data_IF_373430793204
#
_entry.id   IF_373430793204
#
_cell.length_a   1.000
_cell.length_b   1.000
_cell.length_c   1.000
_cell.angle_alpha   90.00
_cell.angle_beta   90.00
_cell.angle_gamma   90.00
#
_symmetry.space_group_name_H-M   'P 1'
#
loop_
_entity.id
_entity.type
_entity.pdbx_description
1 polymer ?
#
# COMPACT_ATOMS: atom_id res chain seq x y z
N UNK A 1 -15.30 -7.68 19.53
CA UNK A 1 -16.72 -6.94 19.32
C UNK A 1 -17.21 -6.34 20.25
N UNK A 2 -16.50 -4.91 20.03
CA UNK A 2 -17.03 -3.95 20.95
C UNK A 2 -16.95 -2.59 20.48
N UNK A 3 -17.71 -1.42 20.49
CA UNK A 3 -17.78 -0.55 19.81
C UNK A 3 -17.17 0.78 20.23
N UNK A 4 -16.47 1.73 19.75
CA UNK A 4 -16.06 3.05 20.05
C UNK A 4 -16.97 3.85 19.70
N UNK A 5 -17.46 4.91 20.70
CA UNK A 5 -18.48 5.91 20.67
C UNK A 5 -18.33 6.99 19.94
N UNK A 6 -19.06 7.55 19.30
CA UNK A 6 -19.39 9.48 18.42
C UNK A 6 -18.59 9.85 19.48
N UNK A 7 -17.83 10.80 19.26
CA UNK A 7 -17.37 12.36 19.52
C UNK A 7 -17.73 13.45 18.69
N UNK A 8 -18.88 13.84 18.60
CA UNK A 8 -18.85 14.82 17.74
C UNK A 8 -18.22 16.24 17.29
N UNK A 9 -17.69 16.42 15.78
CA UNK A 9 -16.71 17.49 15.83
C UNK A 9 -18.15 17.99 14.41
N UNK A 10 -18.58 19.43 15.24
CA UNK A 10 -18.96 20.25 14.73
C UNK A 10 -17.73 20.71 13.18
N UNK A 11 -17.88 20.54 12.26
CA UNK A 11 -17.29 21.16 11.47
C UNK A 11 -18.54 22.02 10.00
N UNK A 12 -18.66 23.09 10.16
CA UNK A 12 -19.49 24.06 9.37
C UNK A 12 -18.37 24.81 8.25
N UNK A 13 -18.35 23.49 7.16
CA UNK A 13 -17.44 25.06 5.84
C UNK A 13 -17.75 24.40 4.65
N UNK A 14 -18.98 25.29 4.69
CA UNK A 14 -19.62 25.26 3.22
C UNK A 14 -18.15 25.21 2.06
N UNK A 15 -18.30 24.00 1.35
CA UNK A 15 -17.98 23.99 0.02
C UNK A 15 -18.89 22.81 -0.44
N UNK A 16 -19.69 23.48 -1.45
CA UNK A 16 -20.40 22.26 -1.87
C UNK A 16 -19.79 21.84 -3.32
N UNK A 17 -19.75 20.39 -2.54
CA UNK A 17 -18.84 19.75 -3.31
C UNK A 17 -20.37 18.57 -4.13
N UNK A 18 -20.41 18.98 -5.28
CA UNK A 18 -21.50 18.40 -5.99
C UNK A 18 -21.66 16.50 -6.30
N UNK A 19 -22.38 16.25 -5.33
CA UNK A 19 -22.78 14.75 -5.00
C UNK A 19 -22.53 13.83 -5.62
N UNK A 20 -21.27 12.92 -5.88
CA UNK A 20 -21.16 11.67 -6.45
C UNK A 20 -22.41 11.33 -7.36
N UNK A 21 -22.28 11.40 -8.66
CA UNK A 21 -23.36 10.78 -9.38
C UNK A 21 -22.76 8.97 -9.26
N UNK A 22 -23.27 8.36 -8.98
CA UNK A 22 -23.44 7.04 -8.49
C UNK A 22 -23.19 6.56 -9.77
N UNK A 23 -22.37 5.22 -9.89
CA UNK A 23 -22.84 3.90 -10.63
C UNK A 23 -24.19 3.53 -9.99
N UNK A 24 -25.06 3.28 -10.67
CA UNK A 24 -26.51 3.10 -9.26
C UNK A 24 -26.53 1.89 -8.63
N UNK A 25 -25.43 0.72 -8.96
CA UNK A 25 -25.58 -0.21 -8.39
C UNK A 25 -24.11 -1.04 -7.83
N UNK A 26 -23.28 -0.21 -7.95
CA UNK A 26 -22.06 -0.26 -7.05
C UNK A 26 -21.73 -0.02 -5.49
N UNK A 27 -21.41 -0.51 -4.65
CA UNK A 27 -21.10 -0.07 -3.30
C UNK A 27 -19.34 0.57 -3.63
N UNK A 28 -19.08 1.62 -2.52
CA UNK A 28 -17.89 2.46 -2.51
C UNK A 28 -17.13 1.83 -2.17
N UNK A 29 -15.93 2.01 -2.42
CA UNK A 29 -14.00 0.93 -2.45
C UNK A 29 -13.99 1.51 -1.08
N UNK A 30 -14.26 1.25 -0.17
CA UNK A 30 -13.69 1.47 1.12
C UNK A 30 -13.06 0.36 1.96
N UNK A 31 -11.35 0.59 2.20
CA UNK A 31 -10.34 0.45 2.53
C UNK A 31 -9.72 0.85 3.71
N UNK A 32 -10.75 1.25 4.45
CA UNK A 32 -10.57 1.88 6.05
C UNK A 32 -9.68 0.64 7.02
N UNK A 33 -10.56 -0.16 7.59
CA UNK A 33 -9.99 -1.24 8.12
C UNK A 33 -8.78 -1.69 7.73
N UNK A 34 -8.75 -2.43 6.60
CA UNK A 34 -7.61 -3.05 5.62
C UNK A 34 -6.46 -1.91 6.10
N UNK A 35 -5.90 -0.85 5.84
CA UNK A 35 -5.49 -0.29 5.56
C UNK A 35 -4.48 0.12 7.62
N UNK A 36 -5.82 0.27 7.75
CA UNK A 36 -5.58 1.21 9.69
C UNK A 36 -4.68 -0.55 10.15
N UNK A 37 -5.23 -1.73 9.37
CA UNK A 37 -4.13 -2.82 10.16
C UNK A 37 -3.03 -2.89 9.28
N UNK A 38 -2.66 -2.49 8.46
CA UNK A 38 -1.06 -2.19 7.47
C UNK A 38 -0.58 -1.23 8.59
N UNK A 39 0.62 -2.04 9.27
CA UNK A 39 1.80 -1.28 9.27
C UNK A 39 3.31 -1.17 8.24
N UNK A 40 4.08 -0.81 8.35
CA UNK A 40 5.48 -0.78 7.29
C UNK A 40 5.46 -1.85 6.52
N UNK A 41 4.99 -2.03 5.17
CA UNK A 41 5.23 -3.38 3.95
C UNK A 41 6.01 -2.71 2.77
N UNK A 42 5.62 -3.38 1.59
CA UNK A 42 5.86 -3.30 0.49
C UNK A 42 5.03 -2.99 0.04
N UNK A 43 5.24 -1.95 -1.12
CA UNK A 43 4.13 -1.65 -2.01
C UNK A 43 4.71 -1.37 -3.26
N UNK A 44 4.31 -1.41 -4.23
CA UNK A 44 3.98 -1.45 -5.88
C UNK A 44 3.41 0.33 -6.38
N UNK A 45 3.86 1.05 -7.16
CA UNK A 45 3.75 2.18 -8.07
C UNK A 45 3.06 1.45 -9.18
N UNK A 46 2.37 1.31 -9.48
CA UNK A 46 2.23 0.91 -11.41
C UNK A 46 1.96 1.67 -12.54
N UNK A 47 2.98 2.40 -13.24
CA UNK A 47 2.34 3.12 -14.24
C UNK A 47 1.27 2.53 -14.85
N UNK A 48 -0.12 3.06 -15.15
CA UNK A 48 -1.12 2.64 -15.90
C UNK A 48 -1.80 3.74 -16.71
N UNK A 49 -0.56 4.56 -17.19
CA UNK A 49 -1.03 5.69 -18.49
C UNK A 49 -1.53 6.97 -17.91
N UNK A 50 -1.13 8.02 -19.10
CA UNK A 50 -1.54 9.30 -18.52
C UNK A 50 -0.64 9.85 -17.30
N UNK A 51 -0.08 9.42 -16.87
CA UNK A 51 1.19 9.77 -16.02
C UNK A 51 0.45 9.57 -14.54
N UNK A 52 -0.75 8.69 -14.36
CA UNK A 52 -1.03 7.77 -13.43
C UNK A 52 -0.13 6.46 -12.75
N UNK A 53 -0.60 6.35 -11.63
CA UNK A 53 0.37 5.21 -10.82
C UNK A 53 -1.30 4.49 -10.19
N UNK A 54 -1.49 3.09 -10.27
CA UNK A 54 -2.08 2.12 -9.25
C UNK A 54 -1.25 2.02 -7.97
N UNK A 55 -1.57 1.80 -7.20
CA UNK A 55 -0.76 1.98 -5.81
C UNK A 55 -1.20 0.13 -4.97
N UNK A 56 -0.13 -0.31 -4.82
CA UNK A 56 -0.72 -1.89 -4.55
C UNK A 56 0.29 -2.10 -3.31
N UNK A 57 -0.14 -2.86 -1.71
CA UNK A 57 0.43 -3.61 -0.74
C UNK A 57 0.63 -4.70 -1.60
N UNK A 58 2.23 -5.31 -1.74
CA UNK A 58 2.73 -6.10 -2.18
C UNK A 58 3.10 -7.24 -0.78
N UNK A 59 3.38 -8.23 -0.64
CA UNK A 59 3.30 -9.14 -0.18
C UNK A 59 3.86 -10.40 -0.61
N UNK A 60 5.14 -10.08 -0.97
CA UNK A 60 6.51 -10.94 -1.61
C UNK A 60 7.27 -11.51 -0.66
N UNK A 61 7.30 -12.90 -0.80
CA UNK A 61 7.63 -14.10 -0.53
C UNK A 61 8.66 -15.11 -1.59
N UNK A 62 9.64 -15.18 -1.38
CA UNK A 62 10.50 -16.21 -1.99
C UNK A 62 10.27 -17.66 -1.58
N UNK A 63 9.67 -18.52 -2.68
CA UNK A 63 9.66 -19.81 -2.17
C UNK A 63 10.45 -20.63 -1.96
N UNK A 64 10.66 -21.63 -2.05
CA UNK A 64 11.62 -22.63 -1.49
C UNK A 64 12.56 -22.81 -2.98
N UNK A 65 11.96 -22.43 -4.24
CA UNK A 65 13.35 -22.53 -5.39
C UNK A 65 13.40 -20.75 -5.47
N UNK A 66 13.41 -19.91 -4.61
CA UNK A 66 13.57 -19.02 -5.22
C UNK A 66 12.90 -17.90 -6.15
N UNK A 67 11.63 -18.68 -6.05
CA UNK A 67 10.85 -17.53 -6.74
C UNK A 67 10.06 -17.02 -6.40
N UNK A 68 9.65 -15.33 -6.43
CA UNK A 68 9.21 -14.79 -6.01
C UNK A 68 7.02 -15.11 -6.06
N UNK A 69 6.53 -15.47 -4.74
CA UNK A 69 5.54 -15.55 -4.30
C UNK A 69 4.87 -14.25 -4.32
N UNK A 70 4.05 -13.27 -5.05
CA UNK A 70 3.68 -11.75 -4.85
C UNK A 70 1.98 -12.21 -4.84
N UNK A 71 1.83 -11.47 -3.48
CA UNK A 71 -0.24 -11.20 -3.64
C UNK A 71 0.11 -9.65 -3.94
N UNK A 72 -1.20 -8.98 -4.58
CA UNK A 72 -0.80 -7.59 -4.49
C UNK A 72 -2.15 -7.00 -4.26
N UNK A 73 -2.19 -6.20 -3.71
CA UNK A 73 -3.79 -5.41 -3.05
C UNK A 73 -3.84 -4.40 -3.34
N UNK A 74 -4.70 -3.92 -4.32
CA UNK A 74 -5.28 -2.18 -4.71
C UNK A 74 -5.89 -1.62 -3.48
N UNK A 75 -4.84 -0.91 -3.37
CA UNK A 75 -5.08 0.61 -2.64
C UNK A 75 -6.34 2.11 -3.73
N UNK A 76 -5.68 2.05 -4.93
CA UNK A 76 -5.69 3.22 -5.83
C UNK A 76 -5.39 3.53 -6.60
N UNK A 77 -5.71 4.63 -7.28
CA UNK A 77 -4.62 5.41 -8.13
C UNK A 77 -4.47 6.63 -8.07
N UNK A 78 -3.45 7.10 -8.43
CA UNK A 78 -2.99 8.79 -8.24
C UNK A 78 -2.01 9.35 -9.34
N UNK A 79 -2.36 10.60 -9.75
CA UNK A 79 -1.48 11.02 -10.75
C UNK A 79 0.21 11.40 -10.13
N UNK A 80 1.04 11.26 -11.18
CA UNK A 80 2.59 11.17 -10.18
C UNK A 80 2.63 12.47 -9.83
N UNK A 81 2.54 13.70 -10.06
CA UNK A 81 2.66 14.82 -9.43
C UNK A 81 2.29 15.05 -7.81
N UNK A 82 1.14 14.24 -7.59
CA UNK A 82 0.72 14.05 -6.37
C UNK A 82 1.72 12.75 -5.20
N UNK A 83 1.68 11.88 -5.89
CA UNK A 83 2.89 10.88 -5.42
C UNK A 83 4.26 11.42 -5.21
N UNK A 84 4.23 12.20 -6.16
CA UNK A 84 5.70 12.44 -6.05
C UNK A 84 6.12 13.76 -4.75
N UNK A 85 5.23 13.93 -4.17
CA UNK A 85 5.71 14.62 -2.99
C UNK A 85 4.69 14.05 -1.60
N UNK A 86 4.33 12.59 -1.82
CA UNK A 86 4.06 12.03 -0.55
C UNK A 86 5.31 11.43 -0.08
N UNK A 87 4.99 11.48 1.65
CA UNK A 87 5.97 10.97 2.29
C UNK A 87 5.52 9.17 2.37
N UNK A 88 6.58 8.25 1.94
CA UNK A 88 6.42 6.84 1.42
C UNK A 88 6.72 6.14 3.57
N UNK A 89 7.46 7.07 3.74
CA UNK A 89 8.25 5.82 5.40
C UNK A 89 8.22 7.53 6.44
N UNK A 90 8.33 6.75 7.57
CA UNK A 90 8.55 7.31 8.87
C UNK A 90 10.08 7.92 8.50
N UNK A 91 10.34 9.16 9.18
CA UNK A 91 11.53 9.47 9.37
C UNK A 91 12.90 9.19 9.28
N UNK A 92 12.46 8.09 10.41
CA UNK A 92 13.49 7.09 10.64
C UNK A 92 14.16 6.10 10.11
N UNK A 93 13.18 5.29 9.24
CA UNK A 93 13.18 4.66 7.73
C UNK A 93 13.90 5.22 6.49
N UNK A 94 13.15 6.96 6.37
CA UNK A 94 13.83 7.30 5.51
C UNK A 94 15.59 7.65 5.32
N UNK A 95 15.82 7.93 6.79
CA UNK A 95 17.29 8.61 6.83
C UNK A 95 18.06 6.82 6.44
N UNK A 96 17.29 6.04 6.92
CA UNK A 96 18.37 4.72 6.80
C UNK A 96 17.97 4.24 5.07
N UNK A 97 16.99 4.21 4.73
CA UNK A 97 16.45 3.79 3.19
C UNK A 97 15.92 5.05 2.34
N UNK A 98 16.46 6.17 2.08
CA UNK A 98 16.18 6.92 1.20
C UNK A 98 15.85 7.41 0.17
N UNK A 99 16.44 6.30 -0.76
CA UNK A 99 16.28 5.68 -2.02
C UNK A 99 14.91 4.90 -2.41
N UNK A 100 14.50 4.13 -1.09
CA UNK A 100 13.30 3.20 -1.24
C UNK A 100 12.14 4.01 0.15
N UNK A 101 12.23 5.22 -0.04
CA UNK A 101 11.49 5.99 0.73
C UNK A 101 10.43 7.40 0.13
N UNK A 102 10.93 7.45 -1.21
CA UNK A 102 10.79 8.50 -1.78
C UNK A 102 10.55 8.30 -3.35
N UNK A 103 9.14 8.54 -3.88
CA UNK A 103 8.83 8.49 -4.89
C UNK A 103 9.36 9.62 -6.00
N UNK A 104 10.51 9.46 -6.98
CA UNK A 104 10.34 10.84 -7.90
C UNK A 104 10.78 10.28 -9.35
N UNK A 105 10.28 10.47 -10.43
CA UNK A 105 11.13 10.18 -11.63
C UNK A 105 11.71 11.07 -12.36
N UNK A 106 12.57 11.39 -12.35
CA UNK A 106 13.61 12.16 -13.24
C UNK A 106 13.40 12.47 -14.86
N UNK A 107 13.18 13.86 -15.03
CA UNK A 107 12.71 14.53 -16.49
C UNK A 107 13.82 13.87 -17.91
N UNK A 108 13.81 13.22 -18.32
CA UNK A 108 14.06 12.88 -19.73
C UNK A 108 15.10 11.60 -19.72
N UNK A 109 14.45 10.51 -18.92
CA UNK A 109 15.09 9.42 -19.17
C UNK A 109 14.17 8.56 -18.79
N UNK A 110 14.13 7.58 -18.97
CA UNK A 110 13.00 5.93 -19.48
C UNK A 110 13.25 5.79 -18.38
N UNK A 111 12.06 5.03 -17.40
CA UNK A 111 11.51 5.06 -16.28
C UNK A 111 11.09 3.81 -16.51
N UNK A 112 11.32 2.67 -15.98
CA UNK A 112 10.64 1.49 -15.93
C UNK A 112 8.90 1.72 -15.35
N UNK A 113 7.94 1.05 -15.78
CA UNK A 113 6.53 1.09 -15.73
C UNK A 113 6.63 0.94 -14.23
N UNK A 114 7.13 0.34 -13.02
CA UNK A 114 7.32 -0.50 -11.72
C UNK A 114 8.33 -0.22 -10.87
N UNK A 115 7.57 0.43 -9.67
CA UNK A 115 8.14 0.98 -9.20
C UNK A 115 7.96 1.05 -7.61
N UNK A 116 8.97 0.12 -6.54
CA UNK A 116 8.43 -0.48 -5.33
C UNK A 116 9.39 0.27 -4.07
N UNK A 117 9.06 0.28 -3.48
CA UNK A 117 8.74 1.27 -2.02
C UNK A 117 8.51 0.59 -0.80
N UNK A 118 9.35 1.29 0.36
CA UNK A 118 8.74 1.28 1.20
C UNK A 118 7.08 1.91 1.80
N UNK A 119 6.62 1.55 2.29
CA UNK A 119 5.05 1.79 2.15
C UNK A 119 4.78 1.73 3.84
N UNK A 120 4.91 2.82 5.02
CA UNK A 120 4.38 2.97 5.99
C UNK A 120 3.01 3.58 6.36
N UNK A 121 1.88 2.44 6.07
CA UNK A 121 0.50 3.07 5.85
C UNK A 121 0.08 4.21 6.89
N UNK A 122 0.83 4.25 8.26
CA UNK A 122 0.39 5.05 8.91
C UNK A 122 0.87 6.61 8.74
N UNK A 123 2.20 6.59 7.73
CA UNK A 123 2.53 7.90 7.29
C UNK A 123 1.96 8.22 6.26
N UNK A 124 1.37 7.13 5.32
CA UNK A 124 0.85 7.34 3.79
C UNK A 124 -0.37 7.71 4.07
N UNK A 125 -1.64 7.57 5.06
CA UNK A 125 -2.88 7.48 5.31
C UNK A 125 -2.36 9.14 5.71
N UNK A 126 -1.93 9.78 6.01
CA UNK A 126 -2.05 10.86 6.26
C UNK A 126 -1.07 12.10 5.09
N UNK A 127 -1.10 11.24 3.62
CA UNK A 127 -0.85 12.43 2.93
C UNK A 127 -1.74 13.02 2.03
N UNK A 128 -1.73 14.56 1.41
CA UNK A 128 -2.90 14.98 0.77
C UNK A 128 -3.25 13.90 0.23
N UNK A 129 -4.59 14.26 -0.17
CA UNK A 129 -5.60 13.54 -1.03
C UNK A 129 -5.05 13.47 -2.39
N UNK A 130 -5.03 12.34 -3.56
CA UNK A 130 -5.16 12.90 -4.81
C UNK A 130 -6.42 13.20 -5.58
N UNK A 131 -6.36 13.94 -6.45
CA UNK A 131 -7.42 14.88 -6.54
C UNK A 131 -8.32 13.82 -7.69
N UNK A 132 -9.43 13.28 -7.27
CA UNK A 132 -10.37 12.40 -7.85
C UNK A 132 -11.41 13.48 -8.65
N UNK A 133 -11.30 14.45 -8.88
CA UNK A 133 -12.26 15.50 -9.48
C UNK A 133 -12.13 15.81 -10.95
N UNK A 134 -10.51 14.49 -11.71
CA UNK A 134 -10.77 14.49 -13.27
C UNK A 134 -11.19 12.85 -13.73
N UNK A 135 -11.67 12.63 -14.68
CA UNK A 135 -11.43 11.66 -15.71
C UNK A 135 -10.35 11.25 -16.45
N UNK A 136 -10.14 9.57 -16.46
CA UNK A 136 -9.08 9.74 -16.97
C UNK A 136 -9.41 8.17 -17.67
N UNK A 137 -9.24 8.12 -19.61
CA UNK A 137 -9.40 7.60 -20.01
C UNK A 137 -10.90 7.70 -20.25
N UNK A 138 -11.88 9.05 -20.18
CA UNK A 138 -13.40 9.05 -20.29
C UNK A 138 -13.88 8.91 -19.18
N UNK A 139 -13.11 7.73 -18.46
CA UNK A 139 -14.24 7.02 -16.91
C UNK A 139 -14.07 8.42 -15.76
N UNK A 140 -14.72 8.53 -14.73
CA UNK A 140 -14.84 9.26 -13.54
C UNK A 140 -14.10 8.37 -12.52
N UNK A 141 -13.40 9.61 -11.71
CA UNK A 141 -12.90 8.70 -10.75
C UNK A 141 -13.24 9.34 -9.63
N UNK A 142 -13.70 8.16 -8.45
CA UNK A 142 -14.11 8.38 -7.27
C UNK A 142 -13.26 8.09 -5.94
N UNK A 143 -13.02 9.01 -5.02
CA UNK A 143 -12.51 8.83 -3.91
C UNK A 143 -12.48 7.54 -2.94
N UNK A 144 -11.21 6.58 -2.26
CA UNK A 144 -10.96 5.60 -1.81
C UNK A 144 -11.83 5.98 -0.41
N UNK A 145 -12.47 5.12 -0.27
CA UNK A 145 -12.22 5.64 1.54
C UNK A 145 -11.55 5.06 2.14
N UNK A 146 -10.83 5.77 3.63
CA UNK A 146 -9.81 5.03 4.16
C UNK A 146 -8.16 5.56 3.52
N UNK A 147 -8.04 5.66 2.60
CA UNK A 147 -7.03 6.07 2.03
C UNK A 147 -6.73 7.19 0.95
N UNK A 148 -5.73 7.97 0.86
CA UNK A 148 -6.08 9.26 0.41
C UNK A 148 -5.51 8.89 -1.46
N UNK A 149 -6.30 7.98 -2.04
CA UNK A 149 -6.36 7.95 -3.05
C UNK A 149 -7.55 7.67 -4.16
N UNK A 150 -7.58 7.82 -5.73
CA UNK A 150 -8.66 7.30 -6.57
C UNK A 150 -9.22 6.03 -6.80
N UNK A 151 -10.13 5.77 -7.42
CA UNK A 151 -10.42 4.42 -8.43
C UNK A 151 -11.32 4.62 -9.48
N UNK A 152 -11.64 3.75 -10.02
CA UNK A 152 -12.72 4.15 -11.04
C UNK A 152 -13.45 2.76 -11.31
N UNK A 153 -14.73 2.84 -10.96
CA UNK A 153 -16.04 1.79 -11.10
C UNK A 153 -16.24 1.05 -12.50
N UNK A 154 -16.58 0.21 -12.63
CA UNK A 154 -16.33 -1.43 -11.54
C UNK A 154 -14.88 -1.76 -11.59
N UNK A 155 -14.20 -2.22 -10.14
CA UNK A 155 -13.19 -2.68 -9.76
C UNK A 155 -12.15 -3.69 -10.47
N UNK A 156 -13.83 -4.58 -10.95
CA UNK A 156 -13.30 -5.90 -11.30
C UNK A 156 -12.80 -5.79 -12.87
N UNK A 157 -13.29 -4.88 -13.54
CA UNK A 157 -12.85 -4.89 -14.77
C UNK A 157 -11.89 -3.84 -15.16
N UNK A 158 -11.67 -2.58 -14.28
CA UNK A 158 -11.21 -1.54 -14.67
C UNK A 158 -9.63 -1.68 -13.69
N UNK A 159 -9.31 -2.59 -13.32
CA UNK A 159 -7.81 -2.96 -12.60
C UNK A 159 -7.28 -3.68 -13.37
N UNK A 160 -7.66 -4.68 -14.25
CA UNK A 160 -6.72 -5.05 -15.81
C UNK A 160 -6.89 -4.61 -16.52
N UNK A 161 -7.84 -3.77 -17.10
CA UNK A 161 -7.59 -2.64 -18.26
C UNK A 161 -7.13 -2.11 -18.72
N UNK A 162 -6.16 -1.13 -17.70
CA UNK A 162 -4.96 -0.60 -17.71
C UNK A 162 -3.84 -0.91 -17.69
N UNK A 163 -4.08 -2.86 -17.94
CA UNK A 163 -2.73 -3.42 -17.94
C UNK A 163 -1.41 -3.29 -17.01
N UNK A 164 -1.80 -3.37 -15.66
CA UNK A 164 -0.98 -3.16 -14.58
C UNK A 164 0.08 -4.48 -14.40
N UNK A 165 -0.71 -5.94 -15.04
CA UNK A 165 0.57 -6.78 -15.63
C UNK A 165 1.21 -7.10 -16.14
N UNK A 166 1.37 -5.54 -17.14
CA UNK A 166 2.29 -5.86 -18.53
C UNK A 166 2.08 -6.70 -19.77
N UNK A 167 0.62 -7.65 -19.33
CA UNK A 167 0.98 -8.75 -20.38
C UNK A 167 -0.83 -8.80 -20.41
N UNK A 168 -1.08 -9.95 -21.62
CA UNK A 168 -2.88 -10.09 -21.88
C UNK A 168 -3.30 -10.52 -20.51
N UNK A 169 -2.87 -11.45 -19.52
CA UNK A 169 -3.08 -12.19 -18.98
C UNK A 169 -2.89 -12.03 -17.21
N UNK A 170 -4.18 -11.25 -16.72
CA UNK A 170 -4.72 -10.52 -15.74
C UNK A 170 -6.08 -10.53 -14.80
N UNK A 171 -5.74 -11.08 -13.69
CA UNK A 171 -7.41 -11.46 -12.67
C UNK A 171 -7.12 -10.75 -12.06
N UNK A 172 -8.62 -10.08 -11.90
CA UNK A 172 -8.41 -9.08 -10.19
C UNK A 172 -9.58 -9.96 -9.40
N UNK A 173 -9.60 -10.36 -8.41
CA UNK A 173 -9.99 -11.30 -7.82
C UNK A 173 -10.34 -10.67 -6.12
N UNK A 174 -11.61 -10.53 -5.60
CA UNK A 174 -12.36 -9.89 -4.27
C UNK A 174 -11.70 -10.37 -3.41
N UNK A 175 -10.92 -10.00 -2.18
CA UNK A 175 -10.62 -10.70 -0.65
C UNK A 175 -11.27 -9.63 0.33
N UNK A 176 -11.91 -10.81 1.21
CA UNK A 176 -12.68 -10.26 2.37
C UNK A 176 -13.38 -8.97 1.98
N UNK A 177 -14.40 -9.03 0.83
CA UNK A 177 -15.70 -8.19 0.52
C UNK A 177 -15.24 -7.26 0.57
N UNK A 178 -13.69 -6.35 1.01
CA UNK A 178 -13.60 -4.90 0.97
C UNK A 178 -12.26 -4.67 0.25
N UNK A 179 -11.00 -5.62 -0.36
CA UNK A 179 -9.90 -5.36 -1.06
C UNK A 179 -10.01 -6.21 -2.35
N UNK A 180 -9.25 -5.53 -3.64
CA UNK A 180 -9.32 -6.38 -4.82
C UNK A 180 -7.59 -6.58 -4.39
N UNK A 181 -7.09 -7.51 -5.04
CA UNK A 181 -5.97 -8.67 -5.26
C UNK A 181 -5.92 -8.25 -7.04
N UNK A 182 -4.87 -8.48 -7.41
CA UNK A 182 -4.62 -8.72 -8.39
C UNK A 182 -3.49 -9.71 -8.99
N UNK A 183 -4.07 -10.79 -9.66
CA UNK A 183 -3.31 -11.99 -10.25
C UNK A 183 -2.76 -11.89 -11.61
N UNK A 184 -1.46 -11.49 -11.46
CA UNK A 184 -1.02 -11.67 -13.06
C UNK A 184 -0.31 -13.29 -13.35
N UNK A 185 -0.27 -13.46 -14.37
CA UNK A 185 0.11 -14.65 -14.85
C UNK A 185 1.70 -15.39 -14.42
N UNK A 186 1.82 -15.97 -13.60
CA UNK A 186 3.02 -16.72 -12.91
C UNK A 186 4.03 -17.13 -13.51
N UNK A 187 4.12 -17.04 -14.79
CA UNK A 187 5.29 -17.74 -15.76
C UNK A 187 6.22 -16.17 -16.42
N UNK A 188 5.70 -15.28 -16.10
CA UNK A 188 6.20 -13.85 -16.61
C UNK A 188 7.37 -13.96 -16.21
N UNK A 189 8.51 -12.94 -16.87
CA UNK A 189 9.97 -13.05 -16.63
C UNK A 189 10.17 -13.64 -15.61
N UNK A 190 10.38 -14.84 -15.28
CA UNK A 190 11.45 -15.70 -14.32
C UNK A 190 10.35 -15.60 -13.32
N UNK A 191 9.14 -15.05 -12.78
CA UNK A 191 8.40 -15.07 -11.58
C UNK A 191 8.25 -13.46 -11.07
N UNK A 192 8.27 -12.71 -12.00
CA UNK A 192 8.30 -11.16 -11.41
C UNK A 192 6.95 -10.80 -10.97
N UNK A 193 6.54 -10.13 -10.04
CA UNK A 193 5.07 -9.74 -10.33
C UNK A 193 5.19 -8.11 -11.16
N UNK A 194 4.03 -7.95 -11.62
CA UNK A 194 3.79 -7.48 -12.88
C UNK A 194 4.17 -7.01 -14.10
N UNK A 195 5.35 -8.39 -14.61
CA UNK A 195 5.66 -8.95 -15.37
C UNK A 195 7.18 -8.10 -15.70
N UNK A 196 7.74 -7.19 -15.45
CA UNK A 196 8.47 -6.32 -15.49
C UNK A 196 9.62 -6.74 -16.02
N UNK A 197 10.51 -7.13 -17.01
CA UNK A 197 12.21 -7.28 -16.86
C UNK A 197 13.05 -6.29 -16.40
N UNK A 198 13.54 -6.58 -15.44
CA UNK A 198 14.63 -6.12 -14.91
C UNK A 198 15.81 -5.10 -15.87
N UNK A 199 15.03 -3.62 -15.88
CA UNK A 199 15.98 -2.32 -16.80
C UNK A 199 15.72 -1.00 -15.74
N UNK A 200 14.98 -1.28 -14.37
CA UNK A 200 14.66 -0.14 -13.63
C UNK A 200 15.47 -0.96 -11.90
N UNK A 201 16.42 0.30 -11.49
CA UNK A 201 16.48 -0.52 -10.08
C UNK A 201 15.39 0.25 -9.14
N UNK A 202 14.65 0.80 -9.42
CA UNK A 202 13.22 1.18 -8.59
C UNK A 202 11.92 0.12 -8.53
N UNK A 203 12.02 -0.62 -9.53
CA UNK A 203 11.55 -2.00 -9.56
C UNK A 203 11.94 -2.78 -8.64
N UNK A 204 13.14 -2.93 -8.48
CA UNK A 204 13.63 -3.98 -7.67
C UNK A 204 12.84 -3.60 -6.03
N UNK A 205 12.45 -5.21 -5.29
CA UNK A 205 11.79 -5.05 -4.04
C UNK A 205 13.16 -4.96 -3.19
N UNK A 206 12.04 -4.07 -2.17
CA UNK A 206 12.91 -3.72 -1.15
C UNK A 206 13.79 -4.76 -0.22
N UNK A 207 14.71 -4.40 -0.21
CA UNK A 207 15.64 -5.15 1.09
C UNK A 207 15.31 -4.97 2.24
N UNK A 208 14.70 -6.16 2.93
CA UNK A 208 14.69 -6.20 4.60
C UNK A 208 15.87 -6.92 4.77
N UNK A 209 16.49 -6.00 6.01
CA UNK A 209 17.72 -6.73 6.43
C UNK A 209 17.55 -6.83 7.88
N UNK A 210 15.78 -7.09 8.54
CA UNK A 210 15.55 -7.14 9.81
C UNK A 210 14.69 -8.19 9.88
N UNK A 211 14.54 -8.39 11.04
CA UNK A 211 13.30 -9.40 11.67
C UNK A 211 12.80 -9.08 12.94
N UNK A 212 12.06 -9.55 13.04
CA UNK A 212 11.30 -8.90 14.52
C UNK A 212 11.91 -9.90 15.87
N UNK A 213 12.13 -9.45 16.91
CA UNK A 213 12.71 -10.35 17.77
C UNK A 213 11.81 -11.37 18.21
N UNK A 214 11.40 -12.39 19.27
CA UNK A 214 10.54 -12.88 20.12
C UNK A 214 9.92 -12.01 20.44
N UNK A 215 8.05 -12.54 20.34
CA UNK A 215 6.74 -11.73 21.23
C UNK A 215 7.35 -11.74 22.69
N UNK A 216 7.24 -10.55 23.49
CA UNK A 216 7.54 -10.51 24.70
C UNK A 216 6.39 -9.39 25.26
N UNK A 217 5.93 -10.14 26.35
CA UNK A 217 5.09 -9.57 27.29
C UNK A 217 5.77 -7.93 27.31
N UNK A 218 4.95 -7.15 27.64
CA UNK A 218 5.53 -5.53 27.29
C UNK A 218 5.57 -5.09 29.02
N UNK A 219 6.79 -4.75 29.90
CA UNK A 219 7.12 -4.64 30.84
C UNK A 219 6.07 -3.65 31.69
N UNK A 220 5.74 -2.88 31.22
CA UNK A 220 4.64 -2.07 31.92
C UNK A 220 3.47 -3.02 32.56
N UNK A 221 3.22 -4.36 31.66
CA UNK A 221 2.24 -5.11 32.47
C UNK A 221 2.65 -6.52 33.05
N UNK A 222 3.88 -6.19 33.03
CA UNK A 222 4.28 -7.88 34.27
C UNK A 222 4.10 -7.49 35.92
N UNK A 223 4.02 -5.92 35.85
CA UNK A 223 3.84 -5.14 36.88
C UNK A 223 2.38 -4.83 37.34
N UNK A 224 1.23 -5.30 36.24
CA UNK A 224 0.19 -4.94 36.93
C UNK A 224 -0.61 -6.02 36.42
N UNK A 225 -1.15 -6.75 37.48
CA UNK A 225 -1.55 -8.13 38.00
C UNK A 225 -2.77 -8.74 37.33
N UNK A 226 -3.19 -7.36 37.11
CA UNK A 226 -4.92 -7.93 36.47
C UNK A 226 -5.29 -7.33 35.34
N UNK A 227 -4.38 -6.73 34.21
CA UNK A 227 -4.97 -6.06 32.82
C UNK A 227 -5.31 -7.35 32.15
N UNK A 228 -6.75 -7.34 31.66
CA UNK A 228 -7.39 -8.49 30.87
C UNK A 228 -6.58 -8.87 29.77
N UNK A 229 -6.57 -7.78 29.03
CA UNK A 229 -5.60 -7.94 27.83
C UNK A 229 -4.18 -8.00 27.60
N UNK A 230 -3.08 -8.66 27.28
CA UNK A 230 -2.14 -9.19 27.57
C UNK A 230 -1.50 -8.56 26.05
N UNK A 231 -0.61 -7.01 26.07
CA UNK A 231 0.01 -6.55 24.84
C UNK A 231 1.17 -7.37 24.98
N UNK A 232 1.91 -8.03 24.12
CA UNK A 232 3.03 -8.24 23.43
C UNK A 232 3.90 -6.77 22.67
N UNK A 233 5.43 -7.51 22.68
CA UNK A 233 5.82 -6.05 21.94
C UNK A 233 6.72 -7.16 21.55
N UNK A 234 7.33 -6.30 20.20
CA UNK A 234 8.69 -7.30 19.50
C UNK A 234 9.71 -6.28 19.27
N UNK A 235 11.02 -6.56 19.22
CA UNK A 235 11.88 -5.17 18.65
C UNK A 235 12.19 -5.48 16.91
N UNK A 236 12.71 -4.60 16.45
CA UNK A 236 12.84 -5.00 14.79
C UNK A 236 14.53 -4.86 14.91
N UNK A 237 15.05 -5.81 14.81
CA UNK A 237 16.66 -6.00 15.07
C UNK A 237 16.81 -6.42 13.65
N UNK A 238 18.31 -6.17 13.36
CA UNK A 238 19.24 -6.55 11.96
C UNK A 238 19.33 -7.60 12.15
N UNK A 239 19.42 -8.76 11.21
CA UNK A 239 19.63 -10.24 11.12
C UNK A 239 20.89 -10.63 11.49
N UNK A 240 21.99 -9.63 11.21
CA UNK A 240 23.43 -9.60 10.88
C UNK A 240 24.22 -9.16 12.14
N UNK A 241 23.16 -8.40 12.99
CA UNK A 241 24.15 -7.64 13.81
C UNK A 241 23.60 -7.78 15.12
N UNK A 242 22.46 -8.13 14.95
CA UNK A 242 21.49 -7.84 16.19
C UNK A 242 21.08 -6.66 16.64
N UNK A 243 22.24 -5.93 16.15
CA UNK A 243 21.18 -4.71 16.58
C UNK A 243 20.00 -3.82 16.46
N UNK A 244 19.17 -3.35 17.11
CA UNK A 244 18.41 -2.36 16.65
C UNK A 244 17.89 -1.85 15.29
N UNK A 245 16.94 -2.30 14.10
CA UNK A 245 16.70 -1.91 13.19
C UNK A 245 15.31 -1.21 13.23
N UNK A 246 14.72 -0.76 11.48
CA UNK A 246 13.60 -0.33 11.48
C UNK A 246 12.70 -0.67 10.37
N UNK A 247 13.37 -1.33 9.45
CA UNK A 247 13.02 -2.09 8.26
C UNK A 247 12.00 -3.38 8.37
N UNK A 248 11.44 -3.84 9.47
CA UNK A 248 10.76 -4.90 9.99
C UNK A 248 9.52 -4.52 9.23
N UNK A 249 8.48 -5.56 8.65
CA UNK A 249 7.63 -5.40 7.93
C UNK A 249 6.43 -5.49 9.05
N UNK A 250 4.87 -4.90 9.00
CA UNK A 250 4.37 -5.75 9.92
C UNK A 250 4.05 -4.81 11.62
N UNK A 251 3.38 -5.11 12.34
CA UNK A 251 3.61 -4.65 14.18
C UNK A 251 4.69 -5.23 14.15
N UNK A 252 4.90 -4.37 15.48
CA UNK A 252 5.84 -4.19 16.39
C UNK A 252 5.14 -4.83 18.05
N UNK A 253 3.88 -4.54 18.17
CA UNK A 253 2.76 -4.77 19.12
C UNK A 253 1.57 -5.51 18.15
N UNK A 254 1.10 -6.59 19.49
CA UNK A 254 -0.18 -7.42 19.55
C UNK A 254 -1.01 -7.73 20.87
N UNK A 255 -2.12 -7.67 20.84
CA UNK A 255 -2.73 -7.83 22.11
C UNK A 255 -3.44 -9.40 22.12
#
# INVERSE_FOLDING_TARGET
>A
MVCLTKADVNLDTNEAATPNEHYENEPMYDVYEYVNNLHLQRCALVAVGLKYFSIFVESAVLDKNNRIRSSKFFLGMCHQSTLEKWKFCSPHLERKRPHKCKFRLRTGKYHGRVHRRYCDFGVMSRNPDCPCVSTIFGETMYKVIGFPACYIPPLSDTLCRYNPCGMEQCQPTKVEDTIFSLECNPKCDGGNPFCEHPLDKSAALPLISSNWTTWKLLDAQKVAANAGQKLYQSICTNRLTNQSDVDCLGPGTAW
#
